data_IF_297344713661
#
_entry.id   IF_297344713661
#
_cell.length_a   1.000
_cell.length_b   1.000
_cell.length_c   1.000
_cell.angle_alpha   90.00
_cell.angle_beta   90.00
_cell.angle_gamma   90.00
#
_symmetry.space_group_name_H-M   'P 1'
#
loop_
_entity.id
_entity.type
_entity.pdbx_description
1 polymer ?
#
# COMPACT_ATOMS: atom_id res chain seq x y z
N UNK A 1 -9.00 30.33 -2.58
CA UNK A 1 -9.71 31.78 -1.46
C UNK A 1 -10.91 31.89 -1.36
N UNK A 2 -11.77 31.02 -0.64
CA UNK A 2 -12.91 30.47 -0.09
C UNK A 2 -13.27 29.45 0.38
N UNK A 3 -12.66 30.19 1.80
CA UNK A 3 -12.87 29.15 3.16
C UNK A 3 -12.80 29.76 4.09
N UNK A 4 -12.58 30.92 4.44
CA UNK A 4 -13.10 31.83 5.26
C UNK A 4 -14.30 32.42 6.34
N UNK A 5 -15.68 31.70 5.72
CA UNK A 5 -16.34 32.07 6.86
C UNK A 5 -17.65 31.19 6.62
N UNK A 6 -17.52 29.69 6.61
CA UNK A 6 -18.18 29.05 7.06
C UNK A 6 -18.73 28.65 8.38
N UNK A 7 -19.89 28.95 9.18
CA UNK A 7 -19.95 29.41 10.67
C UNK A 7 -19.59 27.96 11.60
N UNK A 8 -19.06 27.96 12.67
CA UNK A 8 -18.34 27.30 13.09
C UNK A 8 -19.32 25.92 13.04
N UNK A 9 -20.34 26.09 13.28
CA UNK A 9 -21.72 24.81 13.17
C UNK A 9 -21.57 23.71 11.82
N UNK A 10 -20.88 24.68 10.71
CA UNK A 10 -21.10 23.62 9.27
C UNK A 10 -19.25 23.39 8.63
N UNK A 11 -18.58 23.73 9.78
CA UNK A 11 -17.61 23.24 9.34
C UNK A 11 -17.77 21.43 9.48
N UNK A 12 -17.38 20.50 8.57
CA UNK A 12 -17.30 19.22 8.74
C UNK A 12 -16.27 19.01 10.05
N UNK A 13 -16.71 18.26 10.92
CA UNK A 13 -16.14 17.79 12.23
C UNK A 13 -14.73 17.72 11.67
N UNK A 14 -13.72 18.42 12.19
CA UNK A 14 -12.75 18.27 11.58
C UNK A 14 -12.12 17.12 12.65
N UNK A 15 -11.10 16.01 12.21
CA UNK A 15 -10.82 15.47 13.18
C UNK A 15 -9.89 15.67 13.99
N UNK A 16 -10.71 16.42 14.95
CA UNK A 16 -10.07 17.44 16.42
C UNK A 16 -9.36 15.69 16.62
N UNK A 17 -8.01 15.86 16.61
CA UNK A 17 -7.71 15.30 18.04
C UNK A 17 -8.45 15.57 18.98
N UNK A 18 -8.85 13.82 19.24
CA UNK A 18 -9.42 13.98 20.75
C UNK A 18 -8.12 14.16 21.84
N UNK A 19 -8.29 15.18 22.68
CA UNK A 19 -7.15 15.47 23.51
C UNK A 19 -6.42 14.07 23.98
N UNK A 20 -5.24 14.23 23.92
CA UNK A 20 -4.90 12.31 24.30
C UNK A 20 -4.78 12.72 25.55
N UNK A 21 -5.32 11.68 26.45
CA UNK A 21 -5.57 11.41 27.71
C UNK A 21 -4.11 11.94 28.29
N UNK A 22 -3.32 12.92 29.07
CA UNK A 22 -2.34 13.29 29.42
C UNK A 22 -1.51 11.85 30.21
N UNK A 23 -2.04 11.34 30.55
CA UNK A 23 -2.03 10.05 31.90
C UNK A 23 -1.74 8.83 30.89
N UNK A 24 -2.01 8.45 29.57
CA UNK A 24 -1.81 7.34 28.73
C UNK A 24 -0.39 7.18 28.07
N UNK A 25 0.69 5.86 28.41
CA UNK A 25 1.53 5.92 27.81
C UNK A 25 1.40 6.20 26.51
N UNK A 26 2.17 6.35 25.34
CA UNK A 26 2.54 7.12 24.03
C UNK A 26 2.44 5.46 23.23
N UNK A 27 2.96 4.90 23.94
CA UNK A 27 2.63 3.33 23.47
C UNK A 27 1.15 2.80 23.07
N UNK A 28 0.52 3.39 23.96
CA UNK A 28 -1.12 2.53 24.21
C UNK A 28 -1.97 3.38 23.71
N UNK A 29 -1.82 5.63 23.37
CA UNK A 29 -1.77 6.06 22.19
C UNK A 29 -2.22 5.66 21.23
N UNK A 30 -0.67 5.04 20.71
CA UNK A 30 -0.36 4.45 19.29
C UNK A 30 -1.18 3.43 19.06
N UNK A 31 -1.13 2.19 19.82
CA UNK A 31 -2.02 1.06 19.56
C UNK A 31 -3.53 1.67 19.45
N UNK A 32 -4.15 2.49 20.21
CA UNK A 32 -5.63 2.24 20.38
C UNK A 32 -5.69 3.35 19.08
N UNK A 33 -4.87 4.66 18.75
CA UNK A 33 -5.18 4.93 17.01
C UNK A 33 -4.98 4.02 15.99
N UNK A 34 -3.67 2.85 15.96
CA UNK A 34 -3.49 1.94 14.84
C UNK A 34 -4.94 1.55 14.94
N UNK A 35 -5.59 0.61 16.19
CA UNK A 35 -6.73 -0.01 16.29
C UNK A 35 -7.82 1.03 15.14
N UNK A 36 -7.99 1.92 15.63
CA UNK A 36 -9.02 3.05 14.85
C UNK A 36 -8.41 3.24 13.63
N UNK A 37 -7.58 2.86 12.97
CA UNK A 37 -6.99 3.32 11.59
C UNK A 37 -6.55 5.16 11.27
N UNK A 38 -6.66 5.18 12.59
CA UNK A 38 -6.26 6.75 12.76
C UNK A 38 -4.87 7.31 12.08
N UNK A 39 -4.46 7.04 11.32
CA UNK A 39 -2.98 6.89 10.69
C UNK A 39 -2.16 8.34 11.09
N UNK A 40 -2.93 9.20 11.22
CA UNK A 40 -2.79 10.80 10.80
C UNK A 40 -2.13 10.88 13.09
N UNK A 41 -2.26 10.53 13.15
CA UNK A 41 -2.18 10.41 14.94
C UNK A 41 -1.11 9.49 14.82
N UNK A 42 -1.38 8.48 15.07
CA UNK A 42 -0.14 7.71 14.71
C UNK A 42 1.17 8.60 14.21
N UNK A 43 1.10 9.25 12.96
CA UNK A 43 2.25 10.23 12.38
C UNK A 43 2.96 10.88 13.77
N UNK A 44 1.90 11.51 14.32
CA UNK A 44 2.29 12.95 15.52
C UNK A 44 2.50 12.26 16.51
N UNK A 45 2.20 11.70 17.19
CA UNK A 45 2.50 10.37 18.03
C UNK A 45 4.13 10.02 18.23
N UNK A 46 4.22 9.13 16.92
CA UNK A 46 5.81 8.81 16.43
C UNK A 46 6.70 10.06 16.29
N UNK A 47 5.99 10.69 15.80
CA UNK A 47 6.76 12.33 15.55
C UNK A 47 7.47 13.03 16.87
N UNK A 48 6.53 12.92 17.62
CA UNK A 48 6.83 13.67 18.86
C UNK A 48 8.02 12.76 19.84
N UNK A 49 7.64 11.17 19.86
CA UNK A 49 8.82 10.51 20.20
C UNK A 49 9.65 10.64 20.07
N UNK A 50 10.38 10.94 18.42
CA UNK A 50 11.50 10.52 18.01
C UNK A 50 12.09 11.80 17.95
N UNK A 51 11.43 12.39 18.24
CA UNK A 51 11.93 14.33 18.52
C UNK A 51 12.31 14.55 19.79
N UNK A 52 11.85 13.75 20.96
CA UNK A 52 12.17 13.63 22.06
C UNK A 52 14.37 14.07 22.30
N UNK A 53 14.60 15.17 23.05
CA UNK A 53 15.85 15.67 23.56
C UNK A 53 15.68 14.71 24.84
N UNK A 54 17.47 13.59 24.62
CA UNK A 54 17.45 12.90 25.79
C UNK A 54 17.95 14.56 26.44
N UNK A 55 17.89 14.13 27.86
CA UNK A 55 18.09 15.39 29.55
C UNK A 55 19.72 15.28 28.73
N UNK A 56 20.42 16.42 28.78
CA UNK A 56 22.32 16.60 28.65
C UNK A 56 22.51 15.78 29.99
N UNK A 57 22.51 15.55 30.86
CA UNK A 57 22.79 15.10 31.87
C UNK A 57 22.92 13.15 32.52
N UNK A 58 21.86 12.90 31.17
CA UNK A 58 21.44 11.47 30.99
C UNK A 58 22.46 10.74 29.86
N UNK A 59 23.21 9.74 30.40
CA UNK A 59 24.40 8.83 29.53
C UNK A 59 23.05 7.92 28.76
N UNK A 60 23.07 8.10 27.81
CA UNK A 60 22.26 7.54 26.13
C UNK A 60 22.40 6.23 26.73
N UNK A 61 21.64 5.11 26.19
CA UNK A 61 21.81 3.80 26.77
C UNK A 61 21.76 3.31 24.85
N UNK A 62 22.24 1.83 24.73
CA UNK A 62 21.33 1.01 23.87
C UNK A 62 20.11 1.06 23.80
N UNK A 63 19.17 0.91 24.63
CA UNK A 63 18.12 0.87 25.05
C UNK A 63 17.32 1.82 24.33
N UNK A 64 17.78 3.29 24.56
CA UNK A 64 17.34 4.22 23.83
C UNK A 64 17.27 4.34 22.78
N UNK A 65 18.66 3.93 21.97
CA UNK A 65 18.59 3.57 20.87
C UNK A 65 17.59 3.25 20.04
N UNK A 66 17.36 2.10 20.04
CA UNK A 66 17.00 1.09 20.10
C UNK A 66 14.77 1.20 20.12
N UNK A 67 14.83 2.02 21.03
CA UNK A 67 13.36 3.12 21.64
C UNK A 67 13.09 4.04 20.34
N UNK A 68 14.11 4.41 20.27
CA UNK A 68 13.84 5.76 19.14
C UNK A 68 13.96 5.07 17.73
N UNK A 69 14.54 4.30 17.64
CA UNK A 69 14.28 3.44 16.25
C UNK A 69 13.30 2.68 16.04
N UNK A 70 12.60 2.32 17.15
CA UNK A 70 11.08 1.71 16.83
C UNK A 70 10.54 2.77 16.75
N UNK A 71 10.23 4.10 16.93
CA UNK A 71 9.48 4.95 16.56
C UNK A 71 9.78 5.21 15.45
N UNK A 72 11.23 5.64 14.66
CA UNK A 72 10.71 5.67 13.65
C UNK A 72 10.23 4.79 12.68
N UNK A 73 10.36 3.32 12.94
CA UNK A 73 9.49 2.11 12.04
C UNK A 73 8.18 2.73 11.95
N UNK A 74 7.88 2.89 13.24
CA UNK A 74 6.01 3.45 13.30
C UNK A 74 5.35 4.23 12.73
N UNK A 75 6.67 5.46 12.46
CA UNK A 75 6.29 7.00 11.62
C UNK A 75 6.40 6.68 10.31
N UNK A 76 7.71 5.57 9.94
CA UNK A 76 7.63 5.13 7.95
C UNK A 76 6.09 4.53 7.82
N UNK A 77 5.56 3.73 8.86
CA UNK A 77 4.54 3.28 8.51
C UNK A 77 2.93 3.75 8.10
N UNK A 78 3.71 4.79 9.30
CA UNK A 78 1.92 5.46 8.85
C UNK A 78 2.66 6.31 8.03
N UNK A 79 3.45 7.09 7.33
CA UNK A 79 3.46 8.04 6.34
C UNK A 79 3.21 6.84 5.16
N UNK A 80 3.77 5.34 4.97
CA UNK A 80 3.03 4.79 4.03
C UNK A 80 1.68 5.14 3.68
N UNK A 81 1.14 4.60 5.19
CA UNK A 81 -0.60 4.44 4.95
C UNK A 81 -1.10 5.26 4.70
N UNK A 82 -0.65 6.80 5.07
CA UNK A 82 -1.51 8.29 4.26
C UNK A 82 -0.76 8.16 3.06
N UNK A 83 0.15 7.55 2.41
CA UNK A 83 0.39 7.28 0.96
C UNK A 83 1.27 9.03 0.62
N UNK A 84 1.68 9.24 1.70
CA UNK A 84 2.74 10.37 2.06
C UNK A 84 4.40 10.38 1.58
N UNK A 85 4.79 9.64 0.23
CA UNK A 85 5.43 9.21 -0.16
C UNK A 85 7.02 9.84 -0.36
N UNK A 86 6.40 11.45 -0.36
CA UNK A 86 7.63 12.30 -0.69
C UNK A 86 8.19 12.76 0.98
N UNK A 87 7.21 12.72 1.45
CA UNK A 87 7.82 12.87 3.13
C UNK A 87 8.69 11.67 3.33
N UNK A 88 8.26 10.79 3.27
CA UNK A 88 8.73 9.21 3.79
C UNK A 88 10.18 8.81 2.96
N UNK A 89 9.72 9.27 1.93
CA UNK A 89 11.51 9.25 0.97
C UNK A 89 12.42 10.45 1.96
N UNK A 90 12.42 11.33 1.94
CA UNK A 90 12.77 12.39 2.78
C UNK A 90 13.31 11.65 3.83
N UNK A 91 12.44 11.71 4.83
CA UNK A 91 12.50 10.91 6.36
C UNK A 91 14.15 9.76 6.74
N UNK A 92 13.03 8.61 5.43
CA UNK A 92 13.93 7.10 5.44
C UNK A 92 15.25 8.03 4.89
N UNK A 93 15.45 8.87 3.98
CA UNK A 93 16.87 8.91 3.29
C UNK A 93 18.17 9.84 4.68
N UNK A 94 17.70 10.59 5.43
CA UNK A 94 17.37 11.07 6.14
C UNK A 94 18.51 10.81 7.29
N UNK A 95 17.02 9.58 7.74
CA UNK A 95 17.51 8.63 9.08
C UNK A 95 18.75 7.71 8.41
N UNK A 96 18.61 7.56 7.05
CA UNK A 96 19.44 6.22 6.56
C UNK A 96 21.06 7.04 6.97
N UNK A 97 21.28 8.21 6.21
CA UNK A 97 22.32 9.19 6.18
C UNK A 97 22.90 9.10 7.50
N UNK A 98 22.50 9.66 8.45
CA UNK A 98 22.54 9.45 9.91
C UNK A 98 22.89 7.96 10.38
N UNK A 99 22.20 6.93 10.41
CA UNK A 99 22.98 5.28 10.63
C UNK A 99 23.76 4.78 9.55
N UNK A 100 24.88 5.21 8.81
CA UNK A 100 25.42 5.21 7.82
C UNK A 100 26.46 5.91 8.20
N UNK A 101 26.45 7.15 8.81
CA UNK A 101 27.63 8.34 9.28
C UNK A 101 28.05 7.79 10.56
N UNK A 102 27.06 7.58 11.77
CA UNK A 102 27.16 7.56 13.28
C UNK A 102 28.19 5.98 13.01
N UNK A 103 29.49 6.11 14.03
CA UNK A 103 29.92 4.95 14.32
C UNK A 103 29.75 4.10 15.69
N UNK A 104 30.23 3.02 15.80
CA UNK A 104 30.06 2.36 17.29
C UNK A 104 30.87 1.39 17.19
N UNK A 105 31.09 1.21 18.67
CA UNK A 105 31.79 -0.20 19.27
C UNK A 105 30.69 -1.10 18.80
N UNK A 106 31.17 -2.41 18.24
CA UNK A 106 30.47 -3.36 18.14
C UNK A 106 30.86 -4.73 19.24
N UNK A 107 30.68 -4.94 20.43
CA UNK A 107 31.24 -5.80 21.15
C UNK A 107 31.43 -7.48 20.79
N UNK A 108 30.41 -7.50 19.35
CA UNK A 108 30.42 -8.61 18.81
C UNK A 108 31.45 -9.31 17.80
N UNK A 109 31.83 -7.83 16.63
CA UNK A 109 33.19 -7.93 16.50
C UNK A 109 34.45 -7.10 16.33
N UNK A 110 34.72 -7.00 17.84
CA UNK A 110 35.35 -5.72 18.55
C UNK A 110 36.09 -4.32 17.22
N UNK A 111 35.35 -4.18 17.06
CA UNK A 111 35.41 -3.02 15.85
C UNK A 111 34.68 -2.10 15.79
N UNK A 112 34.92 -0.89 15.38
CA UNK A 112 34.39 0.43 15.42
C UNK A 112 33.48 0.52 13.76
N UNK A 113 32.07 -0.02 13.98
CA UNK A 113 31.51 0.29 12.74
C UNK A 113 30.27 0.96 12.58
N UNK A 114 29.82 1.16 11.53
CA UNK A 114 28.70 1.97 10.73
C UNK A 114 27.55 1.59 11.89
N UNK A 115 26.77 2.58 12.57
CA UNK A 115 25.59 1.77 13.62
C UNK A 115 24.44 1.27 12.51
N UNK A 116 24.59 1.42 11.13
CA UNK A 116 23.69 0.15 10.72
C UNK A 116 24.22 -0.81 10.14
N UNK A 117 25.06 -1.69 10.80
CA UNK A 117 25.96 -2.60 10.58
C UNK A 117 25.73 -3.38 12.21
N UNK A 118 25.07 -2.46 13.17
CA UNK A 118 24.97 -3.39 14.31
C UNK A 118 23.65 -4.01 14.81
N UNK A 119 23.66 -4.81 15.82
CA UNK A 119 21.92 -5.30 16.31
C UNK A 119 21.25 -4.30 16.79
N UNK A 120 21.73 -2.93 16.91
CA UNK A 120 20.72 -1.99 17.28
C UNK A 120 19.77 -1.44 16.22
N UNK A 121 20.45 -1.73 14.89
CA UNK A 121 19.15 -0.84 14.46
C UNK A 121 18.50 -2.34 14.46
N UNK A 122 17.12 -2.18 14.21
CA UNK A 122 15.69 -3.10 13.76
C UNK A 122 15.82 -3.59 12.41
N UNK A 123 16.05 -4.97 12.21
CA UNK A 123 15.60 -5.46 10.79
C UNK A 123 14.45 -5.11 10.16
N UNK A 124 13.37 -4.55 10.86
CA UNK A 124 12.10 -4.11 10.25
C UNK A 124 12.31 -2.61 9.19
N UNK A 125 13.43 -2.03 9.61
CA UNK A 125 14.04 -0.73 9.29
C UNK A 125 14.93 -1.18 8.33
N UNK A 126 15.47 -2.17 7.91
CA UNK A 126 15.92 -2.45 6.78
C UNK A 126 15.18 -3.22 5.37
N UNK A 127 14.12 -3.66 6.04
CA UNK A 127 13.52 -4.64 4.88
C UNK A 127 12.84 -3.13 4.83
N UNK A 128 12.19 -2.12 5.25
CA UNK A 128 11.24 -0.73 4.76
C UNK A 128 11.94 -0.26 3.68
N UNK A 129 13.29 0.21 4.51
CA UNK A 129 14.64 0.82 3.20
C UNK A 129 14.12 0.24 2.20
N UNK A 130 14.77 -1.32 2.00
CA UNK A 130 14.99 -1.95 0.91
C UNK A 130 13.48 -1.86 0.12
N UNK A 131 12.64 -1.86 0.79
CA UNK A 131 11.34 -1.58 0.01
C UNK A 131 11.31 -0.46 -0.89
N UNK A 132 11.47 0.57 0.26
CA UNK A 132 11.94 1.95 -0.26
C UNK A 132 12.34 2.72 -1.90
N UNK A 133 13.82 1.64 -1.19
CA UNK A 133 14.54 1.97 -2.88
C UNK A 133 13.77 1.17 -4.04
N UNK A 134 13.66 -0.15 -3.91
CA UNK A 134 12.79 -0.51 -4.71
C UNK A 134 11.45 0.25 -5.38
N UNK A 135 10.64 0.43 -4.97
CA UNK A 135 9.35 1.60 -4.76
C UNK A 135 9.88 3.08 -5.59
N UNK A 136 11.19 3.41 -5.28
CA UNK A 136 11.96 4.63 -4.78
C UNK A 136 12.42 4.62 -6.78
N UNK A 137 12.58 3.62 -7.65
CA UNK A 137 13.13 3.59 -8.78
C UNK A 137 14.51 2.73 -8.85
N UNK A 138 15.12 2.96 -7.77
CA UNK A 138 16.16 1.92 -7.40
C UNK A 138 16.07 0.02 -7.61
N UNK A 139 15.21 0.01 -8.01
CA UNK A 139 14.73 -1.65 -8.18
C UNK A 139 15.85 -2.77 -8.22
N UNK A 140 16.80 -2.22 -8.37
CA UNK A 140 18.36 -3.60 -8.62
C UNK A 140 18.90 -3.49 -7.06
N UNK A 141 18.75 -2.25 -6.42
CA UNK A 141 19.44 -1.67 -4.98
C UNK A 141 18.45 -2.68 -4.17
N UNK A 142 16.80 -2.22 -4.31
CA UNK A 142 16.37 -2.66 -3.59
C UNK A 142 16.10 -4.21 -3.46
N UNK A 143 15.96 -4.84 -4.52
CA UNK A 143 16.29 -6.25 -4.85
C UNK A 143 17.25 -7.15 -4.47
N UNK A 144 18.30 -6.55 -4.71
CA UNK A 144 19.62 -6.88 -3.64
C UNK A 144 19.78 -6.68 -2.43
N UNK A 145 19.03 -5.66 -2.00
CA UNK A 145 18.91 -5.65 -0.38
C UNK A 145 18.08 -6.88 0.26
N UNK A 146 16.40 -6.56 -0.53
CA UNK A 146 15.90 -8.14 0.19
C UNK A 146 16.20 -9.24 -0.01
N UNK A 147 17.23 -9.71 -1.28
CA UNK A 147 18.03 -10.40 -1.10
C UNK A 147 18.82 -10.79 -0.48
N UNK A 148 19.82 -10.09 0.33
CA UNK A 148 20.86 -9.95 1.11
C UNK A 148 19.76 -10.48 2.66
N UNK A 149 18.66 -9.76 2.79
CA UNK A 149 17.62 -10.28 3.92
C UNK A 149 17.74 -11.24 3.87
N UNK A 150 17.09 -11.93 3.04
CA UNK A 150 16.12 -13.32 2.83
C UNK A 150 17.13 -14.40 2.93
N UNK A 151 18.27 -14.01 2.52
CA UNK A 151 20.17 -15.11 2.63
C UNK A 151 19.92 -15.01 4.50
N UNK A 152 20.26 -13.69 4.71
CA UNK A 152 20.38 -13.71 6.03
C UNK A 152 19.22 -14.69 7.22
N UNK A 153 17.75 -13.94 6.93
CA UNK A 153 17.19 -14.71 7.32
C UNK A 153 17.02 -16.16 7.33
N UNK A 154 17.59 -17.13 6.30
CA UNK A 154 17.23 -17.84 6.02
C UNK A 154 18.33 -19.10 7.05
N UNK A 155 19.49 -17.95 7.04
CA UNK A 155 21.30 -18.67 7.59
C UNK A 155 20.59 -18.71 8.94
N UNK A 156 19.69 -17.72 9.58
CA UNK A 156 19.69 -17.28 11.29
C UNK A 156 18.33 -18.16 11.61
N UNK A 157 17.60 -18.54 10.23
CA UNK A 157 16.60 -19.89 10.83
C UNK A 157 16.66 -21.38 10.41
N UNK A 158 17.96 -21.31 10.39
CA UNK A 158 18.56 -22.91 10.65
C UNK A 158 19.62 -22.60 11.66
N UNK A 159 19.52 -22.08 12.62
CA UNK A 159 20.91 -22.38 13.66
C UNK A 159 19.41 -22.38 14.89
N UNK A 160 19.93 -23.37 15.81
CA UNK A 160 19.64 -23.78 17.03
C UNK A 160 19.46 -23.21 17.95
N UNK A 161 18.56 -21.85 17.62
CA UNK A 161 18.25 -20.33 18.29
C UNK A 161 16.88 -20.57 18.89
N UNK A 162 16.96 -19.57 20.20
CA UNK A 162 15.84 -19.39 20.75
C UNK A 162 14.77 -18.65 19.81
N UNK A 163 15.56 -17.98 18.78
CA UNK A 163 14.30 -16.90 17.49
C UNK A 163 14.15 -17.71 16.16
N UNK A 164 14.53 -18.86 16.17
CA UNK A 164 14.39 -19.79 14.90
C UNK A 164 12.48 -19.60 14.13
N UNK A 165 11.84 -19.63 14.93
CA UNK A 165 10.32 -19.27 14.42
C UNK A 165 10.38 -18.13 13.89
N UNK A 166 11.48 -16.86 14.77
CA UNK A 166 10.78 -15.34 14.68
C UNK A 166 11.39 -14.92 13.05
N UNK A 167 12.64 -15.65 12.72
CA UNK A 167 13.58 -15.38 11.68
C UNK A 167 13.06 -16.68 10.63
N UNK A 168 11.57 -17.64 10.72
CA UNK A 168 11.37 -18.19 9.42
C UNK A 168 10.77 -17.59 9.14
N UNK A 169 10.01 -16.63 10.18
CA UNK A 169 8.42 -16.66 9.51
C UNK A 169 8.60 -14.75 9.12
N UNK A 170 10.25 -14.16 9.17
CA UNK A 170 10.32 -12.97 8.73
C UNK A 170 10.79 -13.15 7.21
N UNK A 171 11.64 -14.42 7.15
CA UNK A 171 11.88 -15.14 5.84
C UNK A 171 10.52 -14.95 4.63
N UNK A 172 9.56 -15.50 4.98
CA UNK A 172 8.49 -15.78 4.36
C UNK A 172 8.24 -14.83 4.59
N UNK A 173 7.79 -13.99 5.01
CA UNK A 173 7.00 -12.17 4.74
C UNK A 173 8.11 -11.61 3.53
N UNK A 174 9.85 -12.03 3.83
CA UNK A 174 10.42 -10.84 2.93
C UNK A 174 10.41 -11.90 1.34
N UNK A 175 10.08 -12.98 1.49
CA UNK A 175 9.65 -13.30 -0.27
C UNK A 175 8.79 -12.87 -1.04
N UNK A 176 7.65 -12.80 0.16
CA UNK A 176 6.03 -12.85 -0.36
C UNK A 176 5.92 -11.59 -0.54
N UNK A 177 6.88 -10.50 -0.10
CA UNK A 177 7.47 -8.73 -0.46
C UNK A 177 7.75 -8.56 -1.75
N UNK A 178 8.64 -9.39 -1.91
CA UNK A 178 9.54 -9.34 -2.90
C UNK A 178 8.99 -10.15 -4.37
N UNK A 179 8.53 -10.86 -4.05
CA UNK A 179 7.24 -11.48 -5.06
C UNK A 179 6.10 -10.53 -5.32
N UNK A 180 5.77 -9.45 -4.56
CA UNK A 180 4.46 -9.18 -4.98
C UNK A 180 5.57 -7.94 -5.72
N UNK A 181 6.41 -6.91 -4.99
CA UNK A 181 7.46 -6.08 -6.19
C UNK A 181 7.50 -6.58 -7.43
N UNK A 182 8.10 -8.00 -7.43
CA UNK A 182 8.75 -8.26 -8.67
C UNK A 182 7.41 -8.21 -9.79
N UNK A 183 6.28 -8.99 -9.19
CA UNK A 183 5.04 -9.29 -9.99
C UNK A 183 4.25 -8.12 -10.31
N UNK A 184 4.37 -6.61 -9.47
CA UNK A 184 3.74 -5.45 -9.77
C UNK A 184 4.26 -4.26 -10.65
N UNK A 185 6.18 -5.13 -11.09
CA UNK A 185 6.79 -4.28 -11.97
C UNK A 185 7.09 -5.28 -13.18
N UNK A 186 6.69 -6.25 -13.57
CA UNK A 186 6.34 -7.12 -14.62
C UNK A 186 7.63 -7.87 -14.65
N UNK A 187 8.04 -8.06 -13.29
CA UNK A 187 9.28 -9.13 -13.82
C UNK A 187 9.00 -10.76 -13.56
N UNK A 188 7.85 -11.18 -13.83
CA UNK A 188 7.52 -12.14 -13.97
C UNK A 188 8.18 -13.59 -13.80
N UNK A 189 9.13 -13.67 -14.58
CA UNK A 189 10.68 -14.77 -14.40
C UNK A 189 10.96 -14.63 -12.98
N UNK A 190 11.62 -13.73 -12.36
CA UNK A 190 12.17 -13.34 -11.02
C UNK A 190 11.29 -13.26 -9.96
N UNK A 191 10.05 -13.50 -10.27
CA UNK A 191 9.24 -13.19 -9.27
C UNK A 191 8.66 -14.74 -8.93
N UNK A 192 8.60 -15.70 -10.41
CA UNK A 192 8.35 -17.25 -10.38
C UNK A 192 9.49 -18.11 -9.57
N UNK A 193 10.85 -17.66 -9.25
CA UNK A 193 11.90 -17.67 -9.02
C UNK A 193 11.86 -17.56 -7.11
N UNK A 194 11.31 -16.55 -6.75
CA UNK A 194 11.63 -16.26 -5.53
C UNK A 194 10.11 -17.67 -4.79
N UNK A 195 9.08 -16.90 -5.64
CA UNK A 195 7.96 -18.03 -5.40
C UNK A 195 8.18 -19.41 -5.19
N UNK A 196 9.16 -20.41 -6.09
CA UNK A 196 9.28 -21.48 -6.24
C UNK A 196 9.64 -21.92 -4.56
N UNK A 197 10.88 -21.03 -4.55
CA UNK A 197 11.71 -20.95 -3.36
C UNK A 197 10.88 -21.02 -2.07
N UNK A 198 9.87 -20.50 -2.16
CA UNK A 198 9.00 -20.15 -1.20
C UNK A 198 8.00 -21.12 -0.68
N UNK A 199 7.13 -21.55 -1.36
CA UNK A 199 6.87 -23.15 -1.99
C UNK A 199 7.14 -23.79 -1.07
N UNK A 200 8.66 -24.36 -1.46
CA UNK A 200 9.52 -25.18 -0.91
C UNK A 200 9.56 -25.07 0.98
N UNK A 201 9.50 -23.98 0.97
CA UNK A 201 9.75 -23.46 2.44
C UNK A 201 8.16 -24.29 3.07
N UNK A 202 7.21 -24.00 2.58
CA UNK A 202 6.40 -23.96 3.39
C UNK A 202 5.53 -25.05 2.93
N UNK A 203 5.91 -25.80 2.26
CA UNK A 203 5.63 -27.33 1.95
C UNK A 203 6.32 -28.22 3.26
N UNK A 204 7.68 -27.68 3.67
CA UNK A 204 8.65 -28.29 4.46
C UNK A 204 7.95 -28.67 5.87
N UNK A 205 6.52 -27.40 6.02
CA UNK A 205 6.20 -26.86 7.68
C UNK A 205 4.68 -28.07 7.71
N UNK A 206 5.04 -28.13 8.96
CA UNK A 206 3.86 -29.92 8.64
C UNK A 206 2.96 -29.02 8.63
N UNK A 207 2.19 -28.06 9.01
CA UNK A 207 1.42 -27.03 9.47
C UNK A 207 1.55 -25.94 8.67
N UNK A 208 1.16 -25.29 7.74
CA UNK A 208 1.56 -24.61 7.34
C UNK A 208 0.21 -23.28 7.41
N UNK A 209 0.89 -21.94 8.29
CA UNK A 209 -0.29 -20.70 8.18
C UNK A 209 -1.36 -20.90 7.37
N UNK A 210 -2.34 -20.33 7.60
CA UNK A 210 -3.56 -20.82 6.33
C UNK A 210 -3.27 -19.25 5.72
N UNK A 211 -2.80 -18.22 6.20
CA UNK A 211 -2.94 -16.47 5.56
C UNK A 211 -1.58 -16.69 4.41
N UNK A 212 -0.90 -17.37 5.14
CA UNK A 212 0.86 -17.51 4.26
C UNK A 212 0.24 -18.41 2.72
N UNK A 213 -0.59 -19.56 3.40
CA UNK A 213 -0.63 -20.46 1.94
C UNK A 213 -2.11 -19.69 1.51
N UNK A 214 -2.62 -19.01 1.55
CA UNK A 214 -3.68 -18.01 0.87
C UNK A 214 -2.80 -16.77 0.06
N UNK A 215 -1.74 -16.14 0.64
CA UNK A 215 -0.93 -15.13 0.46
C UNK A 215 -0.05 -16.07 -1.23
N UNK A 216 0.38 -17.70 -1.03
CA UNK A 216 0.48 -18.21 -2.15
C UNK A 216 0.00 -18.14 -3.00
N UNK A 217 -1.59 -18.37 -2.76
CA UNK A 217 -2.78 -18.71 -3.58
C UNK A 217 -2.79 -17.53 -4.92
N UNK A 218 -3.18 -15.95 -3.84
CA UNK A 218 -3.00 -14.75 -4.94
C UNK A 218 -1.76 -14.64 -5.46
N UNK A 219 -0.40 -14.65 -5.51
CA UNK A 219 1.17 -14.49 -6.04
C UNK A 219 0.71 -15.88 -7.10
N UNK A 220 0.14 -17.13 -7.25
CA UNK A 220 -0.11 -17.61 -8.19
C UNK A 220 -1.09 -17.48 -9.11
N UNK A 221 -2.10 -16.63 -8.52
CA UNK A 221 -3.42 -16.32 -9.21
C UNK A 221 -2.70 -15.22 -10.30
N UNK A 222 -1.78 -13.77 -9.69
CA UNK A 222 -1.12 -12.92 -9.80
C UNK A 222 -0.31 -13.17 -10.97
N UNK A 223 0.21 -14.54 -10.99
CA UNK A 223 1.08 -14.68 -12.23
C UNK A 223 0.61 -15.73 -13.55
N UNK A 224 -0.97 -15.88 -13.30
CA UNK A 224 -1.13 -16.99 -14.06
C UNK A 224 -0.84 -17.88 -13.95
N UNK A 225 -0.36 -18.50 -13.12
CA UNK A 225 -0.20 -20.27 -12.52
C UNK A 225 -1.18 -20.94 -11.74
N UNK A 226 -2.19 -20.89 -12.73
CA UNK A 226 -3.58 -21.17 -12.32
C UNK A 226 -3.56 -23.05 -11.75
N UNK A 227 -2.85 -23.34 -12.12
CA UNK A 227 -2.64 -25.05 -11.13
C UNK A 227 -2.08 -24.89 -10.18
N UNK A 228 -1.04 -24.45 -10.06
CA UNK A 228 -0.35 -24.40 -8.83
C UNK A 228 -1.04 -23.62 -7.58
N UNK A 229 -2.36 -22.34 -8.07
CA UNK A 229 -2.75 -22.35 -7.47
C UNK A 229 -3.73 -22.58 -6.71
N UNK A 230 -4.82 -23.54 -7.66
CA UNK A 230 -5.65 -24.58 -6.85
C UNK A 230 -5.00 -25.74 -6.33
N UNK A 231 -4.16 -26.07 -6.37
CA UNK A 231 -2.94 -27.16 -5.76
C UNK A 231 -3.07 -26.76 -4.39
N UNK A 232 -2.63 -25.33 -4.20
CA UNK A 232 -2.49 -24.88 -2.94
C UNK A 232 -3.10 -23.99 -1.90
N UNK A 233 -4.70 -24.39 -2.96
CA UNK A 233 -6.31 -23.65 -2.07
C UNK A 233 -6.58 -25.46 -1.93
N UNK A 234 -6.55 -26.45 -2.63
CA UNK A 234 -6.71 -27.85 -1.96
C UNK A 234 -6.14 -27.69 -0.71
N UNK A 235 -4.97 -27.68 -0.55
CA UNK A 235 -4.12 -28.33 0.55
C UNK A 235 -4.51 -27.07 1.74
N UNK A 236 -4.74 -26.17 1.41
CA UNK A 236 -5.44 -25.22 2.61
C UNK A 236 -6.40 -25.89 3.05
N UNK A 237 -7.82 -26.33 1.66
CA UNK A 237 -8.57 -26.18 2.53
C UNK A 237 -8.91 -27.96 3.51
N UNK A 238 -7.51 -28.54 2.82
CA UNK A 238 -7.65 -30.05 3.29
C UNK A 238 -6.82 -30.01 5.21
N UNK A 239 -5.57 -29.05 5.16
CA UNK A 239 -5.15 -28.96 6.43
C UNK A 239 -5.68 -28.45 7.65
N UNK A 240 -6.68 -27.29 7.28
CA UNK A 240 -7.32 -26.67 8.34
C UNK A 240 -9.12 -26.98 7.71
N UNK A 241 -9.30 -28.01 8.79
CA UNK A 241 -10.66 -28.29 9.10
C UNK A 241 -11.53 -27.59 9.70
N UNK A 242 -10.55 -26.96 11.06
CA UNK A 242 -11.49 -26.24 11.86
C UNK A 242 -11.39 -25.19 11.87
N UNK A 243 -12.07 -23.80 11.37
CA UNK A 243 -11.80 -23.03 10.80
C UNK A 243 -12.83 -21.64 11.76
N UNK A 244 -11.87 -20.93 12.03
CA UNK A 244 -12.89 -19.87 12.34
C UNK A 244 -13.70 -18.95 11.47
N UNK A 245 -14.66 -18.26 11.70
CA UNK A 245 -15.64 -17.36 10.59
C UNK A 245 -14.90 -16.69 10.01
N UNK A 246 -13.35 -15.61 10.39
CA UNK A 246 -12.62 -15.11 9.31
C UNK A 246 -11.51 -15.97 8.63
N UNK A 247 -11.47 -17.20 9.23
CA UNK A 247 -10.50 -18.12 8.27
C UNK A 247 -10.97 -18.23 7.28
N UNK A 248 -12.39 -18.78 7.73
CA UNK A 248 -13.33 -19.20 6.46
C UNK A 248 -13.74 -18.18 5.55
N UNK A 249 -14.22 -16.97 5.85
CA UNK A 249 -14.23 -15.68 4.84
C UNK A 249 -12.93 -15.92 4.13
N UNK A 250 -11.93 -15.66 4.61
CA UNK A 250 -10.77 -15.58 3.93
C UNK A 250 -10.50 -16.80 3.01
N UNK A 251 -10.51 -17.91 3.27
CA UNK A 251 -10.75 -19.74 2.24
C UNK A 251 -11.49 -19.30 0.72
N UNK A 252 -12.94 -19.29 1.66
CA UNK A 252 -13.91 -18.17 0.60
C UNK A 252 -13.55 -17.37 -0.25
N UNK A 253 -13.12 -16.27 0.26
CA UNK A 253 -12.91 -15.16 -0.73
C UNK A 253 -11.28 -15.64 -1.79
N UNK A 254 -10.65 -16.52 -1.42
CA UNK A 254 -9.78 -17.08 -2.25
C UNK A 254 -10.36 -18.35 -3.66
N UNK A 255 -11.28 -18.84 -2.95
CA UNK A 255 -12.13 -19.68 -4.20
C UNK A 255 -13.00 -18.86 -4.86
N UNK A 256 -13.33 -17.87 -4.79
CA UNK A 256 -14.51 -16.69 -5.50
C UNK A 256 -13.51 -16.41 -6.37
N UNK A 257 -12.25 -15.53 -6.01
CA UNK A 257 -11.22 -14.63 -6.61
C UNK A 257 -10.51 -15.97 -7.99
N UNK A 258 -10.16 -17.59 -7.34
CA UNK A 258 -9.75 -17.90 -8.27
C UNK A 258 -10.64 -18.37 -9.40
N UNK A 259 -12.16 -18.94 -9.14
CA UNK A 259 -13.44 -19.09 -9.74
C UNK A 259 -13.47 -17.91 -10.76
N UNK A 260 -13.51 -16.65 -10.42
CA UNK A 260 -13.57 -15.41 -11.33
C UNK A 260 -12.30 -15.12 -12.00
N UNK A 261 -11.30 -15.91 -11.61
CA UNK A 261 -9.94 -15.50 -12.87
C UNK A 261 -10.00 -16.59 -13.95
N UNK A 262 -10.82 -17.90 -13.93
CA UNK A 262 -11.25 -19.12 -15.01
C UNK A 262 -11.97 -18.95 -15.36
N UNK A 263 -13.06 -18.50 -14.80
CA UNK A 263 -14.82 -18.44 -15.47
C UNK A 263 -15.25 -16.84 -14.86
N UNK A 264 -15.19 -16.22 -15.01
CA UNK A 264 -15.51 -14.60 -14.99
C UNK A 264 -16.53 -14.00 -14.93
N UNK A 265 -17.28 -14.84 -16.25
CA UNK A 265 -19.03 -14.59 -16.08
C UNK A 265 -20.21 -15.54 -15.08
N UNK A 266 -19.42 -16.94 -15.11
CA UNK A 266 -19.98 -18.01 -13.98
C UNK A 266 -20.34 -17.45 -12.34
N UNK A 267 -21.90 -16.99 -12.35
CA UNK A 267 -21.70 -17.16 -11.02
C UNK A 267 -20.71 -18.33 -10.04
N UNK A 268 -20.01 -17.20 -8.24
CA UNK A 268 -19.62 -17.87 -7.41
C UNK A 268 -20.83 -18.00 -6.49
N UNK A 269 -21.46 -18.85 -5.56
CA UNK A 269 -22.04 -19.12 -4.89
C UNK A 269 -21.75 -18.86 -3.63
N UNK A 270 -21.51 -17.86 -2.51
CA UNK A 270 -21.22 -17.96 -1.28
C UNK A 270 -22.13 -18.95 -0.88
N UNK A 271 -21.74 -19.28 0.17
CA UNK A 271 -22.32 -20.28 1.53
C UNK A 271 -23.08 -19.38 1.89
N UNK A 272 -24.87 -19.19 2.39
CA UNK A 272 -25.44 -18.91 3.24
C UNK A 272 -24.73 -18.25 4.66
N UNK A 273 -24.30 -19.35 5.33
CA UNK A 273 -23.27 -18.60 6.51
C UNK A 273 -22.55 -17.23 6.25
N UNK A 274 -21.56 -17.45 5.25
CA UNK A 274 -20.84 -16.53 5.10
C UNK A 274 -21.76 -15.13 4.60
N UNK A 275 -22.49 -15.17 4.01
CA UNK A 275 -23.77 -14.29 3.79
C UNK A 275 -23.73 -13.16 5.05
N UNK A 276 -24.61 -14.12 6.36
CA UNK A 276 -24.82 -13.69 7.25
C UNK A 276 -23.95 -13.20 7.66
N UNK A 277 -22.33 -13.88 7.95
CA UNK A 277 -21.21 -13.36 8.49
C UNK A 277 -21.40 -11.86 7.81
N UNK A 278 -20.90 -11.90 6.58
CA UNK A 278 -20.45 -10.19 5.72
C UNK A 278 -21.88 -9.37 6.58
N UNK A 279 -22.60 -9.35 6.80
CA UNK A 279 -23.90 -8.53 6.93
C UNK A 279 -23.65 -8.10 8.59
N UNK A 280 -22.52 -8.84 9.19
CA UNK A 280 -22.95 -9.05 10.80
C UNK A 280 -21.09 -8.42 11.19
N UNK A 281 -20.02 -9.50 10.64
CA UNK A 281 -18.96 -8.84 10.65
C UNK A 281 -18.24 -7.54 9.94
N UNK A 282 -18.91 -7.42 8.74
CA UNK A 282 -18.19 -6.12 8.07
C UNK A 282 -16.90 -6.36 7.73
N UNK A 283 -16.88 -7.80 7.06
CA UNK A 283 -15.57 -8.13 6.80
C UNK A 283 -15.25 -7.63 5.10
N UNK A 284 -14.66 -6.85 5.23
CA UNK A 284 -14.25 -5.85 4.03
C UNK A 284 -13.36 -6.71 2.98
N UNK A 285 -12.55 -8.10 3.04
CA UNK A 285 -12.06 -8.52 1.87
C UNK A 285 -13.69 -9.61 0.86
N UNK A 286 -14.47 -9.93 2.55
CA UNK A 286 -15.61 -10.66 1.72
C UNK A 286 -16.37 -9.75 0.69
N UNK A 287 -16.58 -8.98 1.56
CA UNK A 287 -17.65 -7.54 1.29
C UNK A 287 -16.83 -7.26 -0.09
N UNK A 288 -15.94 -6.44 -0.65
CA UNK A 288 -15.13 -6.30 -1.93
C UNK A 288 -15.08 -7.63 -2.96
N UNK A 289 -14.66 -8.66 -2.09
CA UNK A 289 -14.84 -9.83 -3.75
C UNK A 289 -16.36 -10.18 -3.61
N UNK A 290 -17.45 -10.22 -2.87
CA UNK A 290 -18.95 -10.10 -3.29
C UNK A 290 -19.49 -8.88 -4.10
N UNK A 291 -18.64 -8.01 -4.10
CA UNK A 291 -18.96 -6.57 -4.43
C UNK A 291 -18.21 -7.02 -6.10
N UNK A 292 -17.32 -7.45 -6.21
CA UNK A 292 -16.49 -8.35 -7.71
C UNK A 292 -17.75 -8.97 -8.49
N UNK A 293 -18.09 -9.95 -7.29
CA UNK A 293 -18.83 -10.72 -7.87
C UNK A 293 -20.19 -10.30 -8.81
N UNK A 294 -20.94 -9.47 -7.75
CA UNK A 294 -21.86 -8.66 -8.60
C UNK A 294 -21.63 -7.89 -9.69
N UNK A 295 -20.88 -7.36 -9.71
CA UNK A 295 -20.07 -6.50 -11.00
C UNK A 295 -20.12 -7.61 -12.40
N UNK A 296 -19.37 -9.01 -12.19
CA UNK A 296 -19.47 -9.67 -13.05
C UNK A 296 -20.36 -10.28 -13.82
N UNK A 297 -21.33 -10.68 -12.85
CA UNK A 297 -22.98 -10.70 -13.10
C UNK A 297 -23.65 -9.67 -14.03
N UNK A 298 -22.90 -8.20 -13.94
CA UNK A 298 -23.79 -6.98 -14.43
C UNK A 298 -24.25 -6.17 -13.48
N UNK A 299 -24.65 -6.72 -12.27
CA UNK A 299 -25.40 -6.08 -11.04
C UNK A 299 -24.69 -4.80 -10.77
N UNK A 300 -24.47 -4.22 -11.16
CA UNK A 300 -23.24 -2.73 -11.30
C UNK A 300 -24.32 -1.93 -9.65
N UNK A 301 -25.68 -2.09 -9.75
CA UNK A 301 -26.48 -1.36 -8.20
C UNK A 301 -25.94 -2.44 -7.13
N UNK A 302 -25.82 -3.51 -7.06
CA UNK A 302 -25.58 -4.48 -6.20
C UNK A 302 -24.14 -3.92 -5.37
N UNK A 303 -23.12 -4.12 -6.45
CA UNK A 303 -21.94 -3.77 -6.19
C UNK A 303 -21.78 -2.66 -6.03
N UNK A 304 -22.05 -1.42 -6.30
CA UNK A 304 -22.04 -0.22 -5.21
C UNK A 304 -22.42 -0.12 -4.31
N UNK A 305 -23.19 -0.24 -4.11
CA UNK A 305 -23.96 -0.91 -2.39
C UNK A 305 -23.02 -1.40 -1.31
N UNK A 306 -22.62 -2.38 -2.06
CA UNK A 306 -21.49 -3.23 -0.99
C UNK A 306 -19.99 -2.56 -0.96
N UNK A 307 -19.68 -1.52 -1.42
CA UNK A 307 -18.51 -0.71 -1.74
C UNK A 307 -18.61 0.30 -1.06
N UNK A 308 -19.97 1.01 -1.07
CA UNK A 308 -20.40 2.26 -0.19
C UNK A 308 -20.03 1.68 1.13
N UNK A 309 -21.16 0.70 1.63
CA UNK A 309 -20.85 0.06 3.05
C UNK A 309 -19.61 -0.13 3.46
N UNK A 310 -18.92 -0.34 2.87
CA UNK A 310 -17.12 -0.52 3.40
C UNK A 310 -16.74 1.06 3.83
N UNK A 311 -17.17 2.11 2.76
CA UNK A 311 -16.79 3.26 2.99
C UNK A 311 -17.62 3.79 4.10
N UNK A 312 -18.91 3.56 4.38
CA UNK A 312 -19.54 4.19 5.27
C UNK A 312 -19.37 4.01 6.82
N UNK A 313 -18.94 2.54 6.94
CA UNK A 313 -18.60 1.89 8.01
C UNK A 313 -16.97 1.89 8.33
N UNK A 314 -16.63 2.32 7.20
CA UNK A 314 -14.76 2.27 7.28
C UNK A 314 -14.08 3.26 6.27
N UNK A 315 -14.26 4.40 6.82
CA UNK A 315 -14.08 5.50 5.74
C UNK A 315 -12.73 5.44 5.63
N UNK A 316 -11.93 5.76 6.34
CA UNK A 316 -10.19 5.60 6.65
C UNK A 316 -9.85 4.70 6.00
N UNK A 317 -10.22 3.37 6.13
CA UNK A 317 -9.67 2.19 5.30
C UNK A 317 -10.03 2.36 3.56
N UNK A 318 -11.11 2.90 3.31
CA UNK A 318 -11.37 3.27 2.19
C UNK A 318 -10.05 4.16 1.26
N UNK A 319 -10.08 5.36 2.18
CA UNK A 319 -9.50 6.38 1.63
C UNK A 319 -7.45 6.08 1.83
N UNK A 320 -6.80 5.35 2.50
CA UNK A 320 -5.51 4.47 2.56
C UNK A 320 -6.18 3.60 1.80
N UNK A 321 -6.64 2.92 0.76
CA UNK A 321 -6.87 1.88 0.04
C UNK A 321 -6.58 2.80 -1.18
N UNK A 322 -5.80 2.56 -2.13
CA UNK A 322 -5.78 2.56 -3.57
C UNK A 322 -6.49 1.75 -4.47
N UNK A 323 -6.74 0.66 -3.73
CA UNK A 323 -7.73 -0.66 -4.51
C UNK A 323 -9.17 -0.36 -4.50
N UNK A 324 -9.58 -0.08 -3.39
CA UNK A 324 -11.32 0.13 -2.53
C UNK A 324 -11.58 1.50 -3.54
N UNK A 325 -10.72 2.49 -2.88
CA UNK A 325 -10.88 4.07 -3.33
C UNK A 325 -11.41 3.87 -5.24
N UNK A 326 -10.36 3.36 -6.05
CA UNK A 326 -10.26 2.73 -7.40
C UNK A 326 -11.74 1.97 -7.81
N UNK A 327 -11.93 1.23 -7.37
CA UNK A 327 -12.89 -0.06 -7.52
C UNK A 327 -14.32 0.85 -7.50
N UNK A 328 -14.30 1.93 -6.10
CA UNK A 328 -15.91 2.78 -6.05
C UNK A 328 -16.29 3.18 -6.63
N UNK A 329 -14.50 4.16 -7.64
CA UNK A 329 -14.52 5.05 -8.37
C UNK A 329 -14.99 4.64 -9.80
N UNK A 330 -14.51 3.25 -9.83
CA UNK A 330 -14.77 2.83 -11.63
C UNK A 330 -16.09 2.09 -11.48
N UNK A 331 -17.10 1.52 -10.29
CA UNK A 331 -18.08 0.87 -9.90
C UNK A 331 -19.46 2.63 -10.00
N UNK A 332 -19.32 3.56 -9.48
CA UNK A 332 -19.83 4.61 -10.01
C UNK A 332 -19.79 5.12 -11.39
N UNK A 333 -18.44 5.43 -12.33
CA UNK A 333 -18.56 5.70 -13.53
C UNK A 333 -19.52 5.03 -14.40
N UNK A 334 -19.24 3.75 -13.63
CA UNK A 334 -20.04 2.35 -14.53
C UNK A 334 -21.55 2.85 -14.30
N UNK A 335 -22.77 2.69 -13.30
CA UNK A 335 -23.80 2.93 -12.57
C UNK A 335 -23.99 4.26 -12.75
N UNK A 336 -23.65 5.25 -13.20
CA UNK A 336 -24.07 6.51 -13.92
C UNK A 336 -24.26 6.01 -14.99
N UNK A 337 -25.55 5.97 -15.36
CA UNK A 337 -26.03 6.43 -16.54
C UNK A 337 -26.69 8.02 -16.73
N UNK A 338 -25.09 8.40 -17.07
CA UNK A 338 -25.24 9.70 -17.65
C UNK A 338 -25.96 9.97 -18.58
N UNK A 339 -27.12 10.85 -18.63
CA UNK A 339 -27.91 11.40 -19.77
C UNK A 339 -26.78 12.09 -20.61
N UNK A 340 -25.83 12.76 -19.89
CA UNK A 340 -24.66 13.19 -20.63
C UNK A 340 -23.83 12.68 -21.54
N UNK A 341 -24.09 11.29 -21.68
CA UNK A 341 -23.34 10.31 -22.42
C UNK A 341 -24.61 9.10 -23.07
N UNK A 342 -25.70 9.09 -23.10
CA UNK A 342 -26.70 8.74 -23.37
C UNK A 342 -26.93 9.21 -24.85
N UNK A 343 -26.21 8.83 -26.24
CA UNK A 343 -25.65 8.63 -27.35
C UNK A 343 -27.45 8.77 -28.38
N UNK A 344 -28.23 7.50 -27.76
CA UNK A 344 -29.33 7.64 -28.63
C UNK A 344 -30.64 8.44 -28.31
N UNK A 345 -30.58 8.77 -27.12
CA UNK A 345 -31.26 9.77 -26.21
C UNK A 345 -30.96 11.16 -26.43
N UNK A 346 -29.68 11.53 -26.55
CA UNK A 346 -29.22 12.84 -26.91
C UNK A 346 -29.37 13.06 -28.17
N UNK A 347 -29.17 12.14 -29.34
CA UNK A 347 -29.80 12.04 -30.66
C UNK A 347 -31.22 12.25 -30.96
N UNK A 348 -31.87 11.65 -30.20
CA UNK A 348 -33.29 12.08 -30.30
C UNK A 348 -33.72 13.00 -30.02
N UNK A 349 -33.50 14.05 -28.81
CA UNK A 349 -33.27 15.17 -28.37
C UNK A 349 -32.54 16.21 -29.15
N UNK A 350 -32.59 16.08 -29.90
CA UNK A 350 -31.39 16.79 -31.04
C UNK A 350 -30.36 17.93 -30.36
N UNK A 351 -29.70 17.11 -29.47
CA UNK A 351 -28.61 17.57 -28.83
C UNK A 351 -27.30 17.80 -30.08
N UNK A 352 -27.05 19.28 -30.02
CA UNK A 352 -25.53 19.48 -31.20
C UNK A 352 -24.38 18.53 -30.97
N UNK A 353 -24.53 17.81 -29.85
CA UNK A 353 -23.11 17.51 -29.25
C UNK A 353 -22.90 16.20 -29.72
N UNK A 354 -23.55 15.52 -30.66
CA UNK A 354 -23.25 14.00 -31.08
C UNK A 354 -22.14 13.99 -32.11
N UNK A 355 -21.12 14.73 -32.12
CA UNK A 355 -19.91 15.08 -32.67
C UNK A 355 -19.42 16.44 -32.27
N UNK A 356 -18.12 16.86 -32.65
CA UNK A 356 -17.53 17.61 -32.49
C UNK A 356 -17.53 18.21 -34.20
N UNK A 357 -18.85 19.41 -34.17
CA UNK A 357 -19.29 19.93 -35.07
C UNK A 357 -18.18 20.95 -35.98
N UNK A 358 -18.32 21.20 -36.74
CA UNK A 358 -17.09 22.66 -37.42
C UNK A 358 -17.38 23.60 -36.52
N UNK A 359 -17.97 24.09 -36.22
CA UNK A 359 -17.84 25.11 -35.15
C UNK A 359 -16.85 24.66 -34.07
N UNK A 360 -17.41 23.49 -33.33
CA UNK A 360 -16.32 22.85 -32.20
C UNK A 360 -15.05 22.51 -32.36
N UNK A 361 -14.91 21.86 -33.78
CA UNK A 361 -13.13 22.25 -34.49
C UNK A 361 -13.03 23.49 -34.15
N UNK A 362 -13.33 24.71 -34.88
CA UNK A 362 -13.19 26.01 -34.88
C UNK A 362 -13.09 26.68 -33.96
N UNK A 363 -13.35 25.96 -32.49
CA UNK A 363 -13.60 27.05 -31.31
C UNK A 363 -12.25 25.88 -30.00
N UNK A 364 -11.99 24.89 -30.62
CA UNK A 364 -10.63 24.40 -29.91
C UNK A 364 -9.66 24.87 -30.51
N UNK A 365 -9.82 25.04 -31.93
CA UNK A 365 -8.63 25.53 -32.99
C UNK A 365 -8.66 27.03 -32.50
N UNK A 366 -9.45 27.87 -31.82
CA UNK A 366 -9.42 29.62 -31.57
C UNK A 366 -8.60 29.11 -30.19
N UNK A 367 -9.09 28.32 -29.54
CA UNK A 367 -8.30 27.94 -28.10
C UNK A 367 -7.08 27.92 -28.08
N UNK A 368 -6.69 26.75 -28.67
CA UNK A 368 -5.23 26.32 -29.06
C UNK A 368 -4.43 27.44 -29.41
N UNK A 369 -4.63 28.21 -30.25
CA UNK A 369 -3.93 29.63 -30.78
C UNK A 369 -3.74 30.33 -30.19
N UNK A 370 -4.73 31.31 -29.11
CA UNK A 370 -4.59 31.89 -28.54
C UNK A 370 -4.50 31.62 -26.97
N UNK A 371 -4.34 30.16 -26.64
CA UNK A 371 -3.35 29.74 -25.33
C UNK A 371 -2.19 29.13 -25.44
N UNK A 372 -2.05 28.34 -26.78
CA UNK A 372 -0.72 28.54 -27.40
C UNK A 372 -0.08 29.68 -27.28
N UNK A 373 -0.16 30.56 -27.72
CA UNK A 373 0.35 32.13 -27.83
C UNK A 373 0.92 32.39 -26.88
N UNK A 374 -0.07 32.59 -25.68
CA UNK A 374 -0.06 32.62 -24.38
C UNK A 374 1.05 31.73 -23.39
N UNK A 375 1.09 30.44 -23.52
CA UNK A 375 1.86 29.55 -23.24
C UNK A 375 3.41 29.97 -23.79
N UNK A 376 3.76 29.96 -25.12
CA UNK A 376 4.96 30.46 -25.72
C UNK A 376 5.40 31.72 -25.04
N UNK A 377 4.54 32.89 -25.02
CA UNK A 377 5.09 33.79 -24.32
C UNK A 377 5.63 34.06 -22.98
N UNK A 378 5.01 33.39 -22.44
CA UNK A 378 5.04 32.74 -20.49
C UNK A 378 6.67 31.72 -20.67
N UNK A 379 6.42 30.76 -21.39
CA UNK A 379 7.83 30.36 -21.12
C UNK A 379 8.89 31.47 -21.86
N UNK A 380 8.82 32.40 -22.88
CA UNK A 380 10.13 33.29 -22.99
C UNK A 380 10.36 34.19 -22.54
N UNK A 381 9.30 34.46 -21.15
CA UNK A 381 9.48 35.30 -20.29
C UNK A 381 10.11 34.98 -18.67
N UNK A 382 9.92 33.27 -19.05
CA UNK A 382 10.67 32.62 -17.73
C UNK A 382 12.08 32.26 -18.70
N UNK A 383 12.61 32.83 -19.21
CA UNK A 383 13.74 32.62 -20.37
C UNK A 383 14.03 31.10 -20.58
N UNK A 384 13.13 30.50 -20.50
CA UNK A 384 12.73 28.95 -21.56
C UNK A 384 12.45 28.86 -22.99
N UNK A 385 13.41 27.97 -23.41
CA UNK A 385 12.76 27.98 -25.24
C UNK A 385 11.60 27.23 -24.95
N UNK A 386 10.56 27.81 -26.21
CA UNK A 386 9.20 27.04 -26.01
C UNK A 386 9.23 25.94 -26.56
N UNK A 387 10.34 25.33 -28.10
CA UNK A 387 10.41 24.58 -28.88
C UNK A 387 10.88 23.25 -27.77
N UNK A 388 12.15 23.21 -26.93
CA UNK A 388 13.17 22.53 -26.43
C UNK A 388 12.55 21.97 -24.82
N UNK A 389 11.68 23.76 -24.32
CA UNK A 389 11.42 23.35 -22.82
C UNK A 389 12.82 23.90 -22.04
N UNK A 390 13.61 23.90 -22.76
CA UNK A 390 15.63 23.95 -22.00
C UNK A 390 15.78 25.56 -21.33
N UNK A 391 16.00 25.62 -20.33
CA UNK A 391 15.95 27.24 -19.61
C UNK A 391 17.38 27.88 -21.04
N UNK A 392 17.05 28.79 -21.75
CA UNK A 392 17.99 30.09 -22.58
C UNK A 392 19.26 30.26 -21.84
N UNK A 393 19.32 30.22 -20.24
CA UNK A 393 20.21 30.48 -19.18
C UNK A 393 21.10 29.52 -19.38
N UNK A 394 22.39 29.56 -20.02
CA UNK A 394 23.38 28.59 -19.90
C UNK A 394 24.36 28.66 -18.44
N UNK A 395 23.99 29.29 -17.49
CA UNK A 395 23.64 29.34 -15.75
C UNK A 395 22.84 28.55 -14.89
N UNK A 396 22.08 27.99 -15.61
CA UNK A 396 21.10 26.98 -14.79
C UNK A 396 21.37 25.42 -14.95
N UNK A 397 21.77 25.31 -15.95
CA UNK A 397 23.04 23.79 -16.24
C UNK A 397 23.78 23.39 -15.40
N UNK A 398 24.61 24.43 -14.13
CA UNK A 398 25.76 24.39 -14.29
C UNK A 398 25.79 24.00 -12.38
N UNK A 399 24.12 24.16 -11.34
CA UNK A 399 24.17 23.52 -10.45
C UNK A 399 23.16 22.64 -9.91
N UNK A 400 24.02 21.70 -10.02
CA UNK A 400 23.08 20.53 -9.63
C UNK A 400 23.85 19.59 -8.13
#
# INVERSE_FOLDING_TARGET
MLQRYAPEHELPPTEMLAPADAEKRPSEQTMEAMQANHWRRVAAIAGECVSLTPDQDVSITEADIQYTLAWWHIRFISLSKMMLYTQLRKEINALWTVLESVRIWDEMNEDVVPLIQTSLVPFSLHAVYAQQLFLGGFQREGTARLCQLIRMTQSLSKNDDTDQELWHRRNIRLRVLLSSLLIESNQLPAAASVVAELDVALRSEATPDLSTLLMLVRLYLAMGEIRRARSTLDEAQKKHTELSPDAAAGLATHEALFHYTIRPHDPYDFPEALHAYEASAHHQSLTNTMALGALLRGDIVQSIQLMERILQEHPTIVSSSKALTHNLLTLHSLGTKDSLFDIEANIQDGDPRAGLDEAGMEQIHHMMQTRGLRHYALLREQNIDPRTGIPLDSKAITHL
#
